data_IF_217084075667
#
_entry.id   IF_217084075667
#
_cell.length_a   1.000
_cell.length_b   1.000
_cell.length_c   1.000
_cell.angle_alpha   90.00
_cell.angle_beta   90.00
_cell.angle_gamma   90.00
#
_symmetry.space_group_name_H-M   'P 1'
#
loop_
_entity.id
_entity.type
_entity.pdbx_description
1 polymer ?
#
# COMPACT_ATOMS: atom_id res chain seq x y z
N UNK A 1 -56.88 13.51 1.61
CA UNK A 1 -56.04 12.82 1.23
C UNK A 1 -54.64 13.83 0.32
N UNK A 2 -54.07 14.35 1.35
CA UNK A 2 -53.08 14.86 0.75
C UNK A 2 -51.49 15.09 1.47
N UNK A 3 -51.42 13.97 2.91
CA UNK A 3 -50.27 13.74 4.26
C UNK A 3 -49.20 12.55 3.96
N UNK A 4 -49.59 11.51 2.35
CA UNK A 4 -48.94 10.59 2.07
C UNK A 4 -48.28 10.21 1.09
N UNK A 5 -48.25 11.82 0.03
CA UNK A 5 -47.45 12.02 -0.74
C UNK A 5 -46.15 12.11 -0.27
N UNK A 6 -45.63 13.08 0.57
CA UNK A 6 -44.37 13.25 1.34
C UNK A 6 -43.54 12.27 1.67
N UNK A 7 -44.02 11.38 2.35
CA UNK A 7 -43.26 10.37 2.86
C UNK A 7 -42.69 9.38 1.53
N UNK A 8 -42.97 9.52 0.93
CA UNK A 8 -42.33 8.38 -0.86
C UNK A 8 -41.32 9.10 -1.35
N UNK A 9 -41.27 10.78 -0.95
CA UNK A 9 -39.97 11.42 -1.72
C UNK A 9 -38.71 11.46 -1.07
N UNK A 10 -38.99 11.36 0.94
CA UNK A 10 -37.89 10.90 1.75
C UNK A 10 -37.37 9.83 1.03
N UNK A 11 -38.04 8.64 0.78
CA UNK A 11 -37.15 7.45 0.58
C UNK A 11 -36.36 7.51 -1.06
N UNK A 12 -36.74 8.44 -1.65
CA UNK A 12 -35.66 8.38 -3.20
C UNK A 12 -34.37 9.22 -2.56
N UNK A 13 -34.56 9.84 -1.75
CA UNK A 13 -33.20 11.17 -1.42
C UNK A 13 -31.67 10.16 -1.07
N UNK A 14 -31.95 8.90 -0.43
CA UNK A 14 -31.26 7.91 0.01
C UNK A 14 -30.53 7.18 -0.85
N UNK A 15 -30.64 6.79 -2.30
CA UNK A 15 -30.05 5.85 -3.20
C UNK A 15 -28.77 6.52 -3.85
N UNK A 16 -28.08 7.39 -3.51
CA UNK A 16 -26.47 8.19 -3.96
C UNK A 16 -25.69 6.28 -3.27
N UNK A 17 -26.14 5.48 -3.66
CA UNK A 17 -24.90 4.65 -3.51
C UNK A 17 -23.24 5.21 -3.98
N UNK A 18 -22.41 5.45 -3.28
CA UNK A 18 -20.89 6.15 -3.25
C UNK A 18 -20.17 4.88 -3.72
N UNK A 19 -20.26 4.19 -4.98
CA UNK A 19 -20.08 3.40 -5.49
C UNK A 19 -18.29 3.39 -5.14
N UNK A 20 -17.40 4.41 -4.87
CA UNK A 20 -16.18 4.99 -4.47
C UNK A 20 -16.02 4.57 -3.32
N UNK A 21 -16.76 4.26 -2.09
CA UNK A 21 -16.84 4.65 -0.80
C UNK A 21 -15.47 4.01 -0.12
N UNK A 22 -15.87 2.51 -0.34
CA UNK A 22 -14.62 1.42 -0.19
C UNK A 22 -13.53 1.70 -0.77
N UNK A 23 -13.31 2.30 -2.11
CA UNK A 23 -12.11 2.40 -2.37
C UNK A 23 -11.31 3.88 -1.75
N UNK A 24 -12.33 5.03 -1.43
CA UNK A 24 -11.71 6.30 -0.78
C UNK A 24 -11.40 5.91 0.89
N UNK A 25 -11.69 4.49 1.58
CA UNK A 25 -11.99 4.69 3.09
C UNK A 25 -10.53 3.69 3.02
N UNK A 26 -10.49 2.89 2.04
CA UNK A 26 -9.05 1.80 2.28
C UNK A 26 -8.09 2.75 1.71
N UNK A 27 -8.24 3.65 0.45
CA UNK A 27 -7.10 4.65 0.13
C UNK A 27 -6.49 5.20 1.31
N UNK A 28 -7.55 5.71 1.76
CA UNK A 28 -7.19 6.82 3.70
C UNK A 28 -6.02 5.95 4.28
N UNK A 29 -6.57 4.53 4.45
CA UNK A 29 -5.92 3.63 4.96
C UNK A 29 -4.56 3.37 4.84
N UNK A 30 -4.60 3.25 2.92
CA UNK A 30 -3.19 3.30 2.70
C UNK A 30 -2.44 4.19 2.82
N UNK A 31 -2.54 5.55 2.76
CA UNK A 31 -2.02 6.75 2.49
C UNK A 31 -1.29 7.06 4.20
N UNK A 32 -2.19 6.58 5.46
CA UNK A 32 -1.89 6.66 6.30
C UNK A 32 -0.20 5.65 7.08
N UNK A 33 -0.89 4.52 6.28
CA UNK A 33 0.19 3.77 6.33
C UNK A 33 1.65 4.16 5.83
N UNK A 34 1.81 4.57 4.36
CA UNK A 34 2.90 5.08 4.03
C UNK A 34 3.39 6.77 4.61
N UNK A 35 2.60 7.49 5.08
CA UNK A 35 2.93 8.35 6.13
C UNK A 35 3.70 7.92 7.16
N UNK A 36 3.49 6.75 8.20
CA UNK A 36 4.01 6.09 9.07
C UNK A 36 5.06 5.43 8.88
N UNK A 37 5.27 4.98 7.61
CA UNK A 37 6.32 4.06 7.65
C UNK A 37 7.56 4.98 6.97
N UNK A 38 7.43 6.24 6.05
CA UNK A 38 7.40 7.45 5.80
C UNK A 38 8.74 7.74 7.63
N UNK A 39 7.67 8.18 8.17
CA UNK A 39 8.30 8.68 9.42
C UNK A 39 9.37 7.68 10.16
N UNK A 40 8.71 5.78 10.00
CA UNK A 40 9.81 5.32 11.21
C UNK A 40 10.76 4.81 10.12
N UNK A 41 11.15 5.44 9.18
CA UNK A 41 12.95 5.27 8.82
C UNK A 41 13.54 6.54 8.75
N UNK A 42 12.80 7.49 8.74
CA UNK A 42 13.14 8.84 8.72
C UNK A 42 13.78 9.32 10.65
N UNK A 43 12.81 9.08 11.36
CA UNK A 43 12.78 9.40 12.97
C UNK A 43 14.10 7.95 13.34
N UNK A 44 15.38 8.36 13.80
CA UNK A 44 16.05 6.93 14.71
C UNK A 44 15.26 6.47 15.88
N UNK A 45 14.78 7.07 16.53
CA UNK A 45 14.11 6.83 17.90
C UNK A 45 12.28 6.16 17.24
N UNK A 46 11.74 6.24 16.41
CA UNK A 46 10.41 6.03 15.91
C UNK A 46 10.34 4.68 16.34
N UNK A 47 9.29 3.80 16.65
CA UNK A 47 9.50 2.67 16.64
C UNK A 47 8.57 2.05 15.57
N UNK A 48 8.72 0.74 15.16
CA UNK A 48 7.67 0.44 13.53
C UNK A 48 6.25 0.07 14.42
N UNK A 49 4.80 0.92 14.15
CA UNK A 49 3.74 1.46 14.56
C UNK A 49 3.01 0.97 13.23
N UNK A 50 3.10 0.12 12.32
CA UNK A 50 2.88 -0.53 11.12
C UNK A 50 1.77 -1.81 11.49
N UNK A 51 2.32 -2.19 12.45
CA UNK A 51 0.49 -3.71 12.19
C UNK A 51 -0.61 -3.49 12.44
N UNK A 52 -0.99 -2.45 13.08
CA UNK A 52 -2.40 -2.23 12.93
C UNK A 52 -3.29 -1.77 11.54
N UNK A 53 -2.17 -1.66 10.84
CA UNK A 53 -2.56 -1.01 8.75
C UNK A 53 -2.94 -2.36 8.43
N UNK A 54 -2.08 -3.73 8.68
CA UNK A 54 -2.52 -5.11 8.03
C UNK A 54 -3.07 -6.18 9.10
N UNK A 55 -4.13 -6.78 8.24
CA UNK A 55 -4.64 -7.72 8.44
C UNK A 55 -4.25 -8.76 9.56
N UNK A 56 -4.68 -9.72 9.99
CA UNK A 56 -3.21 -10.98 10.54
C UNK A 56 -3.39 -11.80 9.88
N UNK A 57 -3.85 -12.15 8.81
CA UNK A 57 -3.45 -12.81 7.65
C UNK A 57 -2.60 -12.56 6.49
N UNK A 58 -1.85 -10.94 6.53
CA UNK A 58 -1.67 -10.28 5.70
C UNK A 58 -0.26 -11.17 4.84
N UNK A 59 -0.12 -11.00 3.73
CA UNK A 59 0.66 -11.37 2.72
C UNK A 59 1.70 -10.55 1.77
N UNK A 60 2.84 -10.25 1.82
CA UNK A 60 3.54 -9.58 0.53
C UNK A 60 3.78 -10.38 -0.36
N UNK A 61 3.47 -9.61 -1.69
CA UNK A 61 3.99 -10.98 -2.61
C UNK A 61 5.27 -9.91 -3.69
N UNK A 62 6.17 -10.06 -3.84
CA UNK A 62 7.39 -9.21 -4.18
C UNK A 62 7.88 -9.90 -5.49
N UNK A 63 7.87 -9.62 -6.72
CA UNK A 63 8.33 -10.28 -7.99
C UNK A 63 9.87 -9.76 -8.81
N UNK A 64 10.59 -10.25 -7.80
CA UNK A 64 12.43 -10.19 -8.31
C UNK A 64 12.81 -10.86 -9.44
N UNK A 65 13.52 -10.53 -10.09
CA UNK A 65 14.32 -11.20 -11.15
C UNK A 65 14.25 -12.62 -10.89
N UNK A 66 14.36 -13.62 -12.25
CA UNK A 66 14.32 -14.85 -11.59
C UNK A 66 13.19 -15.55 -11.00
N UNK A 67 12.38 -15.23 -10.17
CA UNK A 67 11.10 -15.85 -9.45
C UNK A 67 9.67 -15.10 -10.01
N UNK A 68 9.57 -15.75 -11.55
CA UNK A 68 8.03 -15.16 -12.31
C UNK A 68 6.94 -15.38 -11.37
N UNK A 69 6.95 -15.89 -10.52
CA UNK A 69 5.74 -16.60 -9.22
C UNK A 69 5.57 -15.42 -8.72
N UNK A 70 6.66 -14.59 -7.84
CA UNK A 70 6.85 -13.55 -7.10
C UNK A 70 6.94 -14.54 -5.91
N UNK A 71 7.41 -14.04 -4.83
CA UNK A 71 7.84 -14.64 -3.53
C UNK A 71 6.61 -13.82 -2.32
N UNK A 72 6.01 -14.67 -1.64
CA UNK A 72 5.39 -14.78 -0.30
C UNK A 72 6.38 -14.18 0.55
N UNK A 73 5.81 -13.32 1.17
CA UNK A 73 6.10 -12.84 2.96
C UNK A 73 5.16 -12.44 3.57
N UNK A 74 4.63 -13.40 5.07
CA UNK A 74 3.72 -13.18 5.66
C UNK A 74 4.26 -11.93 6.81
N UNK A 75 3.01 -11.43 7.05
CA UNK A 75 2.97 -10.25 8.10
C UNK A 75 4.00 -10.19 9.00
N UNK A 76 4.50 -10.86 9.75
CA UNK A 76 5.90 -11.41 10.73
C UNK A 76 6.96 -11.00 10.42
N UNK A 77 7.30 -11.56 9.15
CA UNK A 77 8.60 -11.55 8.29
C UNK A 77 8.55 -9.93 7.72
N UNK A 78 7.51 -9.80 6.89
CA UNK A 78 7.37 -8.41 6.58
C UNK A 78 7.66 -6.82 7.65
N UNK A 79 7.31 -7.14 8.36
CA UNK A 79 7.63 -6.30 9.37
C UNK A 79 8.99 -5.90 10.24
N UNK A 80 9.64 -7.18 10.37
CA UNK A 80 10.76 -7.84 11.11
C UNK A 80 11.57 -7.38 9.52
N UNK A 81 11.84 -7.36 8.30
CA UNK A 81 12.70 -7.18 7.62
C UNK A 81 12.51 -5.29 7.63
N UNK A 82 11.78 -5.01 7.31
CA UNK A 82 11.36 -3.30 8.00
C UNK A 82 12.68 -2.62 9.08
N UNK A 83 12.34 -3.43 10.23
CA UNK A 83 13.01 -3.12 11.49
C UNK A 83 14.38 -3.66 10.69
N UNK A 84 14.92 -4.69 10.48
CA UNK A 84 16.23 -4.91 9.83
C UNK A 84 16.71 -4.10 9.21
N UNK A 85 16.28 -3.71 8.11
CA UNK A 85 16.80 -2.46 6.84
C UNK A 85 17.08 -1.27 7.73
N UNK A 86 15.87 -0.80 8.69
CA UNK A 86 16.80 0.39 9.72
C UNK A 86 17.45 -0.17 10.31
N UNK A 87 17.40 -0.99 10.80
CA UNK A 87 19.00 -1.23 11.65
C UNK A 87 20.35 -1.39 11.39
N UNK A 88 19.90 -1.70 9.52
CA UNK A 88 21.42 -1.71 9.46
C UNK A 88 21.57 -0.17 8.52
N UNK A 89 21.11 0.93 8.80
CA UNK A 89 21.16 2.16 8.29
C UNK A 89 20.48 2.29 7.12
N UNK A 90 19.88 1.42 6.59
CA UNK A 90 18.75 2.03 5.09
C UNK A 90 17.60 2.96 5.86
N UNK A 91 17.31 4.08 4.89
CA UNK A 91 16.06 4.60 5.20
C UNK A 91 15.54 4.85 3.81
N UNK A 92 14.32 4.17 4.19
CA UNK A 92 13.18 4.31 2.78
C UNK A 92 12.20 5.32 2.75
N UNK A 93 12.09 5.69 1.27
CA UNK A 93 10.99 6.95 1.52
C UNK A 93 10.45 6.76 0.31
N UNK A 94 8.99 6.45 0.68
CA UNK A 94 8.19 6.83 -0.30
C UNK A 94 7.48 8.33 -1.38
N UNK A 95 8.29 8.95 -1.64
CA UNK A 95 8.52 10.36 -2.04
C UNK A 95 7.60 10.47 -3.28
N UNK A 96 6.89 9.59 -4.15
CA UNK A 96 5.76 9.85 -4.87
C UNK A 96 4.30 8.81 -5.50
N UNK A 97 3.36 9.00 -5.11
CA UNK A 97 2.18 7.68 -5.67
C UNK A 97 1.28 8.27 -6.61
N UNK A 98 0.40 7.80 -7.50
CA UNK A 98 -0.19 7.80 -8.22
C UNK A 98 -1.19 6.95 -7.83
N UNK A 99 -2.58 7.14 -7.27
CA UNK A 99 -3.30 5.88 -6.78
C UNK A 99 -4.67 5.98 -8.15
N UNK A 100 -5.01 4.69 -8.04
CA UNK A 100 -6.24 4.19 -9.16
C UNK A 100 -7.00 3.51 -8.74
N UNK A 101 -8.44 3.23 -9.07
CA UNK A 101 -9.16 1.85 -8.44
C UNK A 101 -8.72 0.84 -8.75
N UNK A 102 -8.84 -0.24 -8.29
CA UNK A 102 -9.29 -1.30 -8.88
C UNK A 102 -10.35 -1.97 -9.72
N UNK A 103 -10.45 -2.74 -9.80
CA UNK A 103 -11.68 -3.14 -10.88
C UNK A 103 -12.02 -4.69 -10.30
N UNK A 104 -12.96 -5.11 -10.45
CA UNK A 104 -13.56 -6.85 -10.38
C UNK A 104 -13.21 -6.93 -11.84
N UNK A 105 -12.66 -8.28 -11.66
CA UNK A 105 -12.41 -9.23 -13.48
C UNK A 105 -13.63 -9.68 -13.95
N UNK A 106 -14.21 -9.83 -13.08
CA UNK A 106 -16.15 -10.11 -13.98
C UNK A 106 -17.09 -9.00 -14.09
N UNK A 107 -16.76 -8.15 -13.00
CA UNK A 107 -18.27 -6.71 -12.83
C UNK A 107 -17.88 -5.52 -13.90
N UNK A 108 -16.23 -5.19 -13.59
CA UNK A 108 -15.88 -4.45 -14.01
C UNK A 108 -16.28 -3.27 -13.24
N UNK A 109 -16.73 -3.13 -11.88
CA UNK A 109 -17.11 -2.12 -11.14
C UNK A 109 -15.35 -1.89 -10.32
N UNK A 110 -15.95 -1.03 -9.20
CA UNK A 110 -14.46 -1.01 -8.65
C UNK A 110 -14.29 -1.50 -6.88
N UNK A 111 -13.73 -2.65 -7.05
CA UNK A 111 -13.84 -3.40 -5.79
C UNK A 111 -13.01 -3.40 -4.73
N UNK A 112 -12.61 -2.18 -4.61
CA UNK A 112 -12.07 -1.25 -3.27
C UNK A 112 -10.94 -1.43 -3.27
N UNK A 113 -10.28 -2.35 -4.50
CA UNK A 113 -8.75 -2.05 -3.74
C UNK A 113 -8.03 -0.95 -4.54
N UNK A 114 -6.89 -0.90 -4.35
CA UNK A 114 -5.79 0.29 -4.57
C UNK A 114 -4.89 -0.09 -5.68
N UNK A 115 -4.82 0.62 -6.90
CA UNK A 115 -3.30 0.16 -7.48
C UNK A 115 -2.32 1.60 -7.95
N UNK A 116 -1.48 1.76 -7.09
CA UNK A 116 -0.27 2.78 -6.98
C UNK A 116 0.74 2.30 -8.13
N UNK A 117 1.07 3.52 -8.30
CA UNK A 117 2.56 3.56 -9.06
C UNK A 117 3.28 4.51 -7.81
N UNK A 118 4.20 4.46 -7.95
CA UNK A 118 5.30 4.90 -7.11
C UNK A 118 6.49 5.19 -7.17
N UNK A 119 7.14 6.37 -6.76
CA UNK A 119 8.65 6.35 -6.51
C UNK A 119 9.06 6.36 -5.42
N UNK A 120 10.10 5.92 -5.25
CA UNK A 120 10.73 5.97 -3.81
C UNK A 120 12.06 6.17 -4.38
N UNK A 121 12.96 6.28 -2.78
CA UNK A 121 13.98 6.85 -2.58
C UNK A 121 14.70 5.57 -1.32
N UNK A 122 15.82 4.54 -1.67
CA UNK A 122 16.60 3.95 -0.99
C UNK A 122 17.63 4.53 -0.74
N UNK A 123 18.12 4.55 0.73
CA UNK A 123 19.21 5.46 1.01
C UNK A 123 19.95 4.36 2.31
N UNK A 124 21.46 4.46 2.35
CA UNK A 124 22.41 4.27 2.93
C UNK A 124 23.43 4.16 3.16
N UNK A 125 24.39 5.40 4.34
CA UNK A 125 25.37 6.16 4.31
C UNK A 125 25.31 6.91 3.55
N UNK A 126 26.13 7.52 2.48
CA UNK A 126 26.34 8.28 1.40
C UNK A 126 25.47 7.96 0.24
N UNK A 127 24.83 6.22 -0.06
CA UNK A 127 24.46 5.74 -1.37
C UNK A 127 23.07 6.55 -1.36
N UNK A 128 22.71 6.79 -2.46
CA UNK A 128 21.01 6.86 -2.81
C UNK A 128 20.74 6.25 -3.75
N UNK A 129 19.57 5.48 -3.81
CA UNK A 129 19.01 5.13 -5.06
C UNK A 129 17.51 5.54 -5.44
N UNK A 130 17.18 5.82 -6.23
CA UNK A 130 15.45 6.65 -6.98
C UNK A 130 15.31 5.26 -7.69
N UNK A 131 14.52 4.62 -7.07
CA UNK A 131 13.48 3.86 -8.17
C UNK A 131 12.03 3.94 -8.38
N UNK A 132 11.38 2.96 -9.08
CA UNK A 132 10.02 3.23 -9.12
C UNK A 132 9.33 1.90 -9.28
N UNK A 133 8.23 1.71 -8.29
CA UNK A 133 7.76 0.77 -8.17
C UNK A 133 6.02 0.81 -8.46
N UNK A 134 4.97 -0.54 -9.26
CA UNK A 134 3.83 -1.06 -8.85
C UNK A 134 3.16 -1.11 -8.07
N UNK A 135 1.84 -0.99 -7.15
CA UNK A 135 1.77 -2.13 -6.38
C UNK A 135 0.08 -2.71 -6.86
N UNK A 136 -0.36 -3.40 -6.48
CA UNK A 136 -1.72 -3.92 -5.96
C UNK A 136 -2.04 -4.29 -4.62
N UNK A 137 -2.98 -3.13 -4.14
CA UNK A 137 -3.37 -3.33 -2.59
C UNK A 137 -4.60 -4.40 -2.07
N UNK A 138 -4.72 -5.24 -2.06
CA UNK A 138 -6.26 -5.08 -0.99
C UNK A 138 -6.28 -5.33 0.44
N UNK A 139 -7.87 -5.30 0.60
CA UNK A 139 -8.29 -5.47 1.76
C UNK A 139 -9.07 -6.03 2.45
N UNK A 140 -9.09 -6.07 3.26
CA UNK A 140 -10.03 -6.89 4.30
C UNK A 140 -10.11 -6.34 5.79
N UNK A 141 -11.74 -5.46 5.85
CA UNK A 141 -12.15 -5.16 7.11
C UNK A 141 -11.32 -3.64 7.00
N UNK A 142 -10.71 -3.29 6.45
CA UNK A 142 -10.23 -1.90 6.13
C UNK A 142 -8.61 -1.97 6.47
N UNK A 143 -8.45 -3.28 6.30
CA UNK A 143 -7.11 -2.99 6.63
C UNK A 143 -6.27 -3.93 5.43
N UNK A 144 -5.32 -3.50 5.22
CA UNK A 144 -4.27 -4.01 4.32
C UNK A 144 -3.59 -5.73 4.66
N UNK A 145 -4.53 -6.57 3.52
CA UNK A 145 -4.54 -7.88 3.50
C UNK A 145 -3.58 -8.31 2.60
N UNK A 146 -3.17 -7.88 1.39
CA UNK A 146 -2.29 -8.55 0.71
C UNK A 146 -1.95 -7.37 -0.48
N UNK A 147 -0.20 -7.31 -0.73
CA UNK A 147 0.02 -6.29 -1.34
C UNK A 147 0.74 -7.16 -2.48
N UNK A 148 0.76 -6.76 -3.77
CA UNK A 148 1.85 -7.31 -4.90
C UNK A 148 2.79 -6.28 -5.57
N UNK A 149 3.73 -6.19 -5.38
CA UNK A 149 4.88 -5.22 -5.75
C UNK A 149 5.88 -5.22 -6.71
N UNK A 150 5.49 -5.43 -7.82
CA UNK A 150 6.78 -5.39 -8.72
C UNK A 150 7.72 -3.83 -8.80
N UNK A 151 9.17 -3.98 -8.69
CA UNK A 151 9.99 -3.39 -8.63
C UNK A 151 11.41 -3.55 -9.16
N UNK A 152 12.27 -2.95 -9.68
CA UNK A 152 13.95 -3.58 -10.19
C UNK A 152 14.73 -3.53 -8.99
N UNK A 153 14.17 -4.57 -8.02
CA UNK A 153 14.95 -4.57 -6.91
C UNK A 153 16.54 -5.36 -7.44
N UNK A 154 17.10 -5.88 -8.47
CA UNK A 154 17.82 -6.58 -8.97
C UNK A 154 18.80 -4.67 -9.60
N UNK A 155 18.09 -3.99 -10.41
CA UNK A 155 18.85 -2.87 -10.47
C UNK A 155 19.23 -2.05 -8.92
N UNK A 156 18.02 -1.93 -8.30
CA UNK A 156 18.62 -1.42 -6.88
C UNK A 156 19.49 -1.86 -5.74
N UNK A 157 19.84 -3.28 -5.64
CA UNK A 157 20.78 -4.02 -5.49
C UNK A 157 21.99 -3.75 -6.02
N UNK A 158 21.91 -4.24 -7.46
CA UNK A 158 23.53 -3.32 -8.42
C UNK A 158 23.71 -2.32 -7.80
N UNK A 159 23.07 -0.92 -7.76
CA UNK A 159 23.10 0.33 -7.98
C UNK A 159 23.49 0.72 -6.22
N UNK A 160 22.84 0.11 -4.92
CA UNK A 160 23.49 0.23 -3.70
C UNK A 160 25.34 -0.70 -3.77
N UNK A 161 25.31 -1.94 -4.46
CA UNK A 161 26.58 -2.39 -4.04
C UNK A 161 28.04 -1.87 -5.14
N UNK A 162 27.72 -0.87 -6.28
CA UNK A 162 28.28 -0.38 -6.83
C UNK A 162 29.14 0.87 -6.60
N UNK A 163 28.87 1.14 -5.49
CA UNK A 163 29.70 2.12 -4.75
C UNK A 163 30.41 1.71 -3.16
N UNK A 164 31.10 0.71 -2.89
CA UNK A 164 31.53 0.28 -2.59
C UNK A 164 32.92 -0.04 -3.01
#
# INVERSE_FOLDING_TARGET
>A
MKKNIFLFLILFFFSCVDHYKNYDDNLLVFKEMIEAKNKFFEDPNQDLNLSKYYSNNFIFHSYPAGNKKGEETIKSDYLDSLKQMKSMGYVLNIVHSIYLPGINEKTYEVDGSVRVYYGAILSVDTNMVEFSGYMTINFFNNQIAEVWEWADYGGINNQMQAID
#
